data_IF_386160830899
#
_entry.id   IF_386160830899
#
_cell.length_a   1.000
_cell.length_b   1.000
_cell.length_c   1.000
_cell.angle_alpha   90.00
_cell.angle_beta   90.00
_cell.angle_gamma   90.00
#
_symmetry.space_group_name_H-M   'P 1'
#
loop_
_entity.id
_entity.type
_entity.pdbx_description
1 polymer ?
#
# COMPACT_ATOMS: atom_id res chain seq x y z
N UNK A 1 39.03 39.21 36.27
CA UNK A 1 38.77 40.10 34.85
C UNK A 1 39.41 39.64 34.24
N UNK A 2 37.68 38.82 33.29
CA UNK A 2 38.18 37.74 32.03
C UNK A 2 39.23 38.67 31.21
N UNK A 3 39.95 37.44 30.32
CA UNK A 3 40.77 37.84 29.32
C UNK A 3 39.96 38.20 27.98
N UNK A 4 39.93 39.09 27.55
CA UNK A 4 39.71 39.40 25.81
C UNK A 4 39.88 38.71 24.55
N UNK A 5 38.86 38.20 23.58
CA UNK A 5 39.32 37.13 22.93
C UNK A 5 40.58 38.28 22.00
N UNK A 6 41.54 37.58 21.35
CA UNK A 6 42.55 37.98 20.63
C UNK A 6 41.55 38.42 19.05
N UNK A 7 40.71 37.81 18.54
CA UNK A 7 39.61 38.13 17.09
C UNK A 7 39.73 39.95 16.97
N UNK A 8 39.91 40.14 15.77
CA UNK A 8 40.17 41.59 15.78
C UNK A 8 38.32 41.81 15.92
N UNK A 9 37.91 43.55 16.25
CA UNK A 9 36.22 43.69 16.90
C UNK A 9 35.97 42.90 17.68
N UNK A 10 36.44 41.45 18.53
CA UNK A 10 35.21 40.95 19.08
C UNK A 10 35.13 41.45 20.89
N UNK A 11 34.46 42.22 20.92
CA UNK A 11 33.90 42.84 22.58
C UNK A 11 34.23 41.79 24.10
N UNK A 12 34.08 40.25 23.52
CA UNK A 12 33.96 39.70 24.57
C UNK A 12 34.98 39.09 25.35
N UNK A 13 34.84 39.35 26.60
CA UNK A 13 35.88 39.26 27.82
C UNK A 13 36.12 38.02 28.48
N UNK A 14 35.88 37.32 27.92
CA UNK A 14 35.96 35.90 28.40
C UNK A 14 36.14 34.84 27.11
N UNK A 15 37.87 35.05 26.74
CA UNK A 15 38.69 33.97 26.36
C UNK A 15 38.65 32.87 27.08
N UNK A 16 38.38 31.83 26.81
CA UNK A 16 38.73 30.56 27.56
C UNK A 16 39.57 29.40 26.76
N UNK A 17 39.19 29.70 25.21
CA UNK A 17 39.51 28.63 24.25
C UNK A 17 40.60 28.64 23.84
N UNK A 18 42.08 27.78 24.08
CA UNK A 18 43.39 27.30 23.35
C UNK A 18 43.57 25.76 23.12
N UNK A 19 44.44 25.99 22.67
CA UNK A 19 45.20 24.27 22.07
C UNK A 19 45.90 24.02 23.58
N UNK A 20 45.35 22.30 23.77
CA UNK A 20 46.07 21.55 24.55
C UNK A 20 46.98 22.34 25.80
N UNK A 21 47.52 22.10 26.99
CA UNK A 21 48.57 22.58 27.53
C UNK A 21 48.76 23.82 27.49
N UNK A 22 48.34 24.81 27.10
CA UNK A 22 48.28 26.43 27.45
C UNK A 22 47.62 26.67 28.81
N UNK A 23 48.51 27.77 29.30
CA UNK A 23 47.99 28.24 31.17
C UNK A 23 46.71 28.73 30.64
N UNK A 24 46.27 29.72 29.53
CA UNK A 24 44.93 30.02 29.59
C UNK A 24 44.44 30.65 28.26
N UNK A 25 43.19 31.48 27.86
CA UNK A 25 42.23 31.22 26.88
C UNK A 25 42.84 32.26 26.10
N UNK A 26 42.64 31.80 24.94
CA UNK A 26 43.17 33.56 23.76
C UNK A 26 42.08 33.50 22.83
N UNK A 27 40.73 32.66 22.47
CA UNK A 27 39.72 32.81 21.91
C UNK A 27 38.08 32.70 22.70
N UNK A 28 36.91 33.64 22.42
CA UNK A 28 35.87 32.89 23.10
C UNK A 28 35.34 31.89 22.30
N UNK A 29 34.43 31.46 22.70
CA UNK A 29 33.52 30.39 22.18
C UNK A 29 33.13 30.38 20.15
N UNK A 30 32.89 31.69 20.17
CA UNK A 30 32.85 31.87 19.07
C UNK A 30 33.98 31.74 17.70
N UNK A 31 35.00 32.31 18.49
CA UNK A 31 36.01 32.47 17.34
C UNK A 31 37.30 31.49 17.30
N UNK A 32 36.40 30.14 18.68
CA UNK A 32 37.42 29.07 18.78
C UNK A 32 37.58 28.80 17.12
N UNK A 33 38.86 28.15 16.91
CA UNK A 33 39.02 26.81 16.17
C UNK A 33 39.09 25.83 15.92
N UNK A 34 39.47 24.89 15.10
CA UNK A 34 39.66 23.51 15.30
C UNK A 34 40.90 23.05 16.02
N UNK A 35 40.54 22.07 17.13
CA UNK A 35 41.52 21.51 18.09
C UNK A 35 41.62 22.55 18.92
N UNK A 36 41.08 23.52 19.13
CA UNK A 36 41.42 24.38 20.56
C UNK A 36 39.74 23.95 21.72
N UNK A 37 40.06 23.66 22.68
CA UNK A 37 39.54 23.51 24.19
C UNK A 37 39.33 24.61 24.73
N UNK A 38 38.21 24.17 25.68
CA UNK A 38 38.53 25.30 27.60
C UNK A 38 39.41 24.73 28.01
N UNK A 39 40.41 26.00 28.45
CA UNK A 39 41.65 25.40 28.95
C UNK A 39 41.05 26.24 30.06
N UNK A 40 40.07 27.25 30.58
CA UNK A 40 40.11 27.47 31.58
C UNK A 40 39.28 26.64 33.05
N UNK A 41 38.38 25.69 32.58
CA UNK A 41 37.34 24.97 33.20
C UNK A 41 37.85 23.59 32.92
N UNK A 42 37.78 22.69 33.93
CA UNK A 42 37.98 21.62 34.42
C UNK A 42 37.49 20.89 33.03
N UNK A 43 38.29 19.50 32.50
CA UNK A 43 37.20 18.83 31.12
C UNK A 43 36.54 17.52 32.07
N UNK A 44 36.20 17.33 31.15
CA UNK A 44 35.28 15.87 31.71
C UNK A 44 36.11 14.95 32.29
N UNK A 45 35.98 13.83 33.12
CA UNK A 45 36.71 13.27 33.45
C UNK A 45 37.12 11.58 32.98
N UNK A 46 35.98 11.53 32.08
CA UNK A 46 36.48 10.45 30.93
C UNK A 46 37.96 10.87 30.40
N UNK A 47 38.65 9.84 29.89
CA UNK A 47 39.96 9.86 29.22
C UNK A 47 39.89 10.58 27.31
N UNK A 48 40.81 11.53 27.32
CA UNK A 48 40.63 12.12 26.45
C UNK A 48 39.03 12.94 25.99
N UNK A 49 38.22 13.54 26.70
CA UNK A 49 37.31 14.04 26.76
C UNK A 49 37.58 15.64 27.58
N UNK A 50 37.82 16.89 26.19
CA UNK A 50 37.56 17.78 26.45
C UNK A 50 35.90 18.47 26.86
N UNK A 51 34.63 18.05 26.91
CA UNK A 51 33.87 18.50 26.90
C UNK A 51 33.62 19.18 28.71
N UNK A 52 33.37 20.14 28.76
CA UNK A 52 33.00 20.53 30.54
C UNK A 52 31.74 19.87 30.91
N UNK A 53 31.96 19.42 32.24
CA UNK A 53 31.54 18.21 32.74
C UNK A 53 30.08 19.25 33.86
N UNK A 54 28.97 18.88 33.42
CA UNK A 54 27.69 19.02 34.11
C UNK A 54 27.22 18.03 35.09
N UNK A 55 27.38 16.58 34.73
CA UNK A 55 27.09 15.53 35.82
C UNK A 55 27.66 15.09 36.35
N UNK A 56 26.80 14.55 37.71
CA UNK A 56 27.54 14.19 38.97
C UNK A 56 26.90 12.97 39.82
N UNK A 57 27.04 12.81 40.49
CA UNK A 57 25.83 11.80 41.40
C UNK A 57 25.46 13.41 42.49
N UNK A 58 23.60 13.08 42.82
CA UNK A 58 23.10 13.52 43.62
C UNK A 58 23.86 14.25 44.68
N UNK A 59 23.99 15.72 44.84
CA UNK A 59 24.30 16.21 46.70
C UNK A 59 25.55 16.92 46.00
N UNK A 60 26.31 16.13 44.67
CA UNK A 60 27.64 17.00 44.13
C UNK A 60 27.53 18.45 43.75
N UNK A 61 28.36 18.75 44.56
CA UNK A 61 28.15 20.52 43.70
C UNK A 61 29.12 20.64 42.87
N UNK A 62 29.94 19.82 42.04
CA UNK A 62 30.79 19.79 40.62
C UNK A 62 30.46 18.64 39.57
N UNK A 63 30.06 18.82 38.54
CA UNK A 63 30.31 18.18 37.48
C UNK A 63 31.38 17.10 37.45
N UNK A 64 31.39 16.12 37.03
CA UNK A 64 32.78 15.28 36.48
C UNK A 64 32.52 14.51 35.32
N UNK A 65 31.33 14.46 34.98
CA UNK A 65 31.16 14.05 33.52
C UNK A 65 30.25 14.91 32.40
N UNK A 66 30.16 15.06 31.94
CA UNK A 66 29.87 15.46 30.17
C UNK A 66 28.29 14.54 30.04
N UNK A 67 27.20 15.06 29.12
CA UNK A 67 26.02 13.90 28.89
C UNK A 67 26.69 12.80 28.32
N UNK A 68 27.62 12.88 27.50
CA UNK A 68 27.86 11.53 26.93
C UNK A 68 28.73 10.96 27.52
N UNK A 69 29.22 10.99 28.63
CA UNK A 69 29.64 10.09 29.52
C UNK A 69 29.66 10.31 30.88
N UNK A 70 28.45 10.58 30.86
CA UNK A 70 27.72 10.17 32.52
C UNK A 70 27.10 8.92 32.41
N UNK A 71 27.39 8.35 34.41
CA UNK A 71 26.77 6.89 34.22
C UNK A 71 25.32 7.39 34.58
N UNK A 72 24.47 5.84 34.41
CA UNK A 72 23.53 5.77 34.82
C UNK A 72 23.25 6.11 36.33
N UNK A 73 22.29 7.31 36.36
CA UNK A 73 21.98 7.87 37.77
C UNK A 73 22.86 8.48 38.17
N UNK A 74 23.79 9.54 37.48
CA UNK A 74 24.13 11.01 37.25
C UNK A 74 23.22 11.85 37.14
N UNK A 75 23.02 13.04 37.56
CA UNK A 75 22.53 13.89 37.27
C UNK A 75 23.08 15.69 36.78
N UNK A 76 22.65 16.46 36.12
CA UNK A 76 22.94 17.98 36.06
C UNK A 76 23.00 18.64 37.43
N UNK A 77 24.54 18.57 37.78
CA UNK A 77 24.44 19.36 39.39
C UNK A 77 25.07 20.71 39.44
N UNK A 78 25.22 20.96 38.35
CA UNK A 78 24.90 22.57 37.63
C UNK A 78 23.90 23.25 37.49
N UNK A 79 22.92 22.97 37.07
CA UNK A 79 21.48 23.69 36.98
C UNK A 79 20.58 23.09 37.58
N UNK A 80 19.46 23.73 38.42
CA UNK A 80 18.71 23.24 39.06
C UNK A 80 17.95 21.91 38.58
N UNK A 81 17.31 20.82 39.42
CA UNK A 81 16.14 19.79 38.66
C UNK A 81 14.92 20.96 38.75
N UNK A 82 14.05 20.10 38.44
CA UNK A 82 12.62 20.52 37.81
C UNK A 82 11.82 20.63 39.36
N UNK A 83 11.13 21.45 39.82
CA UNK A 83 10.56 21.43 41.37
C UNK A 83 9.20 20.10 40.78
N UNK A 84 8.89 19.25 40.54
CA UNK A 84 8.61 17.98 41.08
C UNK A 84 9.26 17.35 41.71
N UNK A 85 9.04 16.33 42.63
CA UNK A 85 9.71 15.76 43.60
C UNK A 85 10.12 14.39 42.83
N UNK A 86 11.40 13.92 43.13
CA UNK A 86 11.98 12.60 42.53
C UNK A 86 12.93 13.56 40.92
N UNK A 87 12.57 14.46 40.33
CA UNK A 87 12.44 14.85 39.07
C UNK A 87 13.65 15.58 38.63
N UNK A 88 14.58 14.81 38.11
CA UNK A 88 16.14 15.36 38.05
C UNK A 88 16.30 15.82 36.55
N UNK A 89 15.17 16.65 35.95
CA UNK A 89 15.38 16.84 34.51
C UNK A 89 15.39 18.06 34.28
N UNK A 90 16.28 18.91 33.86
CA UNK A 90 16.30 20.26 33.95
C UNK A 90 15.02 20.98 33.35
N UNK A 91 15.12 22.10 34.42
CA UNK A 91 13.40 22.94 34.00
C UNK A 91 13.13 23.86 33.09
N UNK A 92 12.50 23.95 31.81
CA UNK A 92 12.39 24.91 31.16
C UNK A 92 10.90 25.60 31.13
N UNK A 93 9.82 24.56 31.78
CA UNK A 93 8.51 25.23 31.65
C UNK A 93 8.00 26.46 33.05
N UNK A 94 7.38 27.49 32.74
CA UNK A 94 7.15 28.17 34.25
C UNK A 94 5.97 29.05 33.40
N UNK A 95 4.91 29.73 34.31
CA UNK A 95 3.75 31.13 33.83
C UNK A 95 4.59 31.83 32.90
N UNK A 96 3.57 32.16 32.32
CA UNK A 96 3.74 33.82 31.12
C UNK A 96 4.69 34.65 32.02
N UNK A 97 5.77 35.43 31.15
CA UNK A 97 6.81 36.63 32.14
C UNK A 97 7.96 36.20 32.85
N UNK A 98 7.64 34.68 33.78
CA UNK A 98 8.76 34.43 34.37
C UNK A 98 9.85 34.06 33.19
N UNK A 99 11.47 33.91 33.66
CA UNK A 99 12.38 34.02 33.27
C UNK A 99 13.09 32.40 33.20
N UNK A 100 12.84 32.08 34.30
CA UNK A 100 13.73 30.55 35.14
C UNK A 100 12.56 29.49 34.65
N UNK A 101 12.84 28.25 33.80
CA UNK A 101 12.11 27.17 34.42
C UNK A 101 11.70 26.82 35.81
N UNK A 102 10.59 26.31 36.18
CA UNK A 102 10.48 25.48 37.40
C UNK A 102 10.08 24.45 36.83
N UNK A 103 9.59 23.84 35.78
CA UNK A 103 8.95 22.49 35.29
C UNK A 103 9.62 21.84 34.45
N UNK A 104 9.87 20.67 34.16
CA UNK A 104 9.81 20.10 32.78
C UNK A 104 9.01 19.89 32.17
N UNK A 105 8.91 19.44 30.63
CA UNK A 105 7.57 19.50 29.72
C UNK A 105 6.91 18.49 30.22
N UNK A 106 7.60 17.40 31.07
CA UNK A 106 6.44 16.11 31.94
C UNK A 106 5.77 16.60 32.91
N UNK A 107 6.64 17.76 33.67
CA UNK A 107 5.63 18.55 35.02
C UNK A 107 5.12 19.64 34.98
N UNK A 108 4.66 20.35 33.60
CA UNK A 108 4.70 21.23 33.82
C UNK A 108 2.77 21.18 33.80
N UNK A 109 2.01 22.32 34.24
CA UNK A 109 0.98 22.04 34.90
C UNK A 109 0.06 22.99 33.66
N UNK A 110 -1.26 22.90 33.62
CA UNK A 110 -1.79 23.94 32.37
C UNK A 110 -1.64 25.26 32.54
N UNK A 111 -0.69 25.98 31.43
CA UNK A 111 -0.93 27.57 31.81
C UNK A 111 0.46 27.83 31.75
N UNK A 112 1.28 26.88 31.56
CA UNK A 112 2.85 26.81 31.87
C UNK A 112 3.65 26.74 30.17
N UNK A 113 4.43 27.71 30.23
CA UNK A 113 4.33 27.94 28.48
C UNK A 113 6.54 27.26 28.97
N UNK A 114 7.05 27.09 27.76
CA UNK A 114 8.77 27.17 27.57
C UNK A 114 9.25 28.48 27.99
N UNK A 115 9.68 28.91 28.97
CA UNK A 115 10.20 30.00 29.04
C UNK A 115 11.65 30.51 29.07
N UNK A 116 12.37 29.45 28.75
CA UNK A 116 13.84 29.11 28.42
C UNK A 116 14.09 29.29 27.11
N UNK A 117 13.48 28.52 26.16
CA UNK A 117 13.39 28.90 24.48
C UNK A 117 12.81 30.10 24.08
N UNK A 118 13.75 30.34 23.39
CA UNK A 118 13.15 31.51 22.49
C UNK A 118 11.42 31.21 22.12
N UNK A 119 10.73 32.28 22.25
CA UNK A 119 9.77 32.66 21.41
C UNK A 119 9.68 33.40 20.41
N UNK A 120 7.96 33.30 19.30
CA UNK A 120 8.02 34.39 18.72
C UNK A 120 7.87 35.75 19.13
N UNK A 121 8.33 36.77 18.42
CA UNK A 121 8.41 37.69 18.94
C UNK A 121 7.00 38.76 18.64
N UNK A 122 6.64 38.21 18.10
CA UNK A 122 4.72 38.79 17.95
C UNK A 122 4.24 38.76 19.40
N UNK A 123 3.66 40.00 20.05
CA UNK A 123 3.38 39.80 21.55
C UNK A 123 2.43 38.65 21.61
N UNK A 124 2.45 38.08 22.60
CA UNK A 124 1.56 37.06 23.50
C UNK A 124 1.74 35.71 22.51
N UNK A 125 2.54 35.56 22.38
CA UNK A 125 2.76 34.49 21.26
C UNK A 125 4.12 33.55 21.92
N UNK A 126 3.70 31.97 22.46
CA UNK A 126 4.53 31.53 22.86
C UNK A 126 5.05 30.09 22.17
N UNK A 127 4.98 30.57 20.82
CA UNK A 127 5.46 29.36 19.72
C UNK A 127 6.71 29.22 19.26
N UNK A 128 7.15 28.24 19.01
CA UNK A 128 8.98 28.58 18.75
C UNK A 128 8.78 29.78 17.68
N UNK A 129 10.26 30.40 17.37
CA UNK A 129 10.07 30.82 16.02
C UNK A 129 10.82 30.50 15.71
N UNK A 130 10.70 29.65 13.84
CA UNK A 130 11.84 29.08 12.89
C UNK A 130 11.32 30.13 11.83
N UNK A 131 10.50 31.15 11.68
CA UNK A 131 10.47 32.21 10.70
C UNK A 131 11.76 33.71 10.88
N UNK A 132 12.49 33.93 9.91
CA UNK A 132 12.59 35.47 9.65
C UNK A 132 13.15 35.59 7.78
N UNK A 133 14.15 36.76 7.73
CA UNK A 133 14.55 37.05 6.21
C UNK A 133 15.96 35.96 6.26
N UNK A 134 15.68 36.03 4.41
CA UNK A 134 16.42 35.15 4.28
C UNK A 134 18.12 35.53 4.73
N UNK A 135 18.90 34.70 5.26
CA UNK A 135 19.98 35.02 5.48
C UNK A 135 20.52 34.62 7.14
N UNK A 136 19.53 35.00 7.45
CA UNK A 136 19.05 35.06 9.21
C UNK A 136 19.50 33.43 9.69
N UNK A 137 20.02 33.54 10.77
CA UNK A 137 20.50 32.13 11.53
C UNK A 137 19.34 31.64 12.46
N UNK A 138 18.75 32.55 13.07
CA UNK A 138 17.79 32.36 13.75
C UNK A 138 16.54 32.85 13.79
N UNK A 139 15.46 32.09 14.08
CA UNK A 139 13.77 32.30 13.62
C UNK A 139 13.62 33.50 14.36
N UNK A 140 12.85 34.90 14.00
CA UNK A 140 12.40 36.20 14.83
C UNK A 140 10.61 35.46 15.24
N UNK A 141 10.33 35.00 13.72
CA UNK A 141 8.39 34.44 14.46
C UNK A 141 8.23 33.25 13.66
N UNK A 142 6.48 32.67 14.28
CA UNK A 142 6.25 31.56 13.52
C UNK A 142 5.33 31.39 12.78
N UNK A 143 5.29 30.52 12.03
CA UNK A 143 4.45 30.03 10.93
C UNK A 143 2.68 30.77 10.86
N UNK A 144 2.61 31.55 12.01
CA UNK A 144 1.12 32.20 12.21
C UNK A 144 1.52 33.86 12.08
N UNK A 145 2.76 33.98 12.13
CA UNK A 145 3.41 35.64 12.33
C UNK A 145 4.16 35.71 11.16
N UNK A 146 4.47 35.02 10.61
CA UNK A 146 5.71 35.83 9.35
C UNK A 146 5.41 36.39 8.82
N UNK A 147 6.05 37.41 8.46
CA UNK A 147 5.83 38.50 6.91
C UNK A 147 5.98 37.51 5.94
N UNK A 148 5.23 38.51 4.73
CA UNK A 148 5.61 38.23 2.89
C UNK A 148 6.61 37.35 3.23
N UNK A 149 7.45 38.09 3.26
CA UNK A 149 8.95 37.78 2.73
C UNK A 149 9.96 37.08 3.82
N UNK A 150 9.33 36.21 4.80
CA UNK A 150 9.76 35.62 6.13
C UNK A 150 10.01 34.13 5.55
N UNK A 151 11.26 33.41 5.24
CA UNK A 151 11.27 32.31 5.14
C UNK A 151 11.54 31.38 6.84
N UNK A 152 11.16 30.00 6.16
CA UNK A 152 12.09 29.10 7.72
C UNK A 152 13.48 29.44 7.54
N UNK A 153 13.92 29.97 8.43
CA UNK A 153 15.52 30.06 8.37
C UNK A 153 15.86 28.41 9.13
N UNK A 154 15.84 27.83 9.87
CA UNK A 154 16.42 27.10 10.81
C UNK A 154 15.99 25.20 9.66
N UNK A 155 15.01 25.58 9.05
CA UNK A 155 14.84 24.58 7.49
C UNK A 155 14.90 25.26 6.55
N UNK A 156 15.67 26.18 5.95
CA UNK A 156 16.39 27.15 4.52
C UNK A 156 15.24 25.90 3.61
N UNK A 157 14.48 26.22 2.89
CA UNK A 157 13.95 25.90 1.15
C UNK A 157 15.09 25.95 0.21
N UNK A 158 14.52 25.76 -0.63
CA UNK A 158 15.97 25.50 -1.65
C UNK A 158 16.23 27.14 -2.19
N UNK A 159 17.71 27.04 -2.28
CA UNK A 159 18.45 28.78 -2.92
C UNK A 159 17.80 28.91 -3.95
N UNK A 160 17.10 28.24 -5.11
CA UNK A 160 16.07 29.33 -5.97
C UNK A 160 15.48 30.10 -5.67
N UNK A 161 15.68 31.31 -6.34
CA UNK A 161 14.34 32.33 -5.61
C UNK A 161 12.95 32.02 -5.87
N UNK A 162 11.92 32.13 -5.46
CA UNK A 162 11.06 31.50 -5.21
C UNK A 162 10.59 30.46 -4.97
N UNK A 163 11.54 29.54 -4.72
CA UNK A 163 11.32 28.02 -4.62
C UNK A 163 11.26 27.53 -2.58
N UNK A 164 9.83 27.43 -2.56
CA UNK A 164 9.30 26.61 -1.20
C UNK A 164 9.71 25.22 -0.83
N UNK A 165 10.37 24.63 -1.90
CA UNK A 165 10.42 22.64 -1.80
C UNK A 165 12.10 23.00 -1.23
N UNK A 166 11.65 22.18 -0.13
CA UNK A 166 13.13 21.07 0.54
C UNK A 166 13.79 20.48 -0.29
N UNK A 167 15.35 21.38 0.53
CA UNK A 167 16.41 20.77 -0.58
C UNK A 167 17.28 19.79 -0.25
N UNK A 168 17.02 19.18 -0.85
CA UNK A 168 18.08 17.76 -0.58
C UNK A 168 19.44 17.67 -1.72
N UNK A 169 19.62 17.89 -2.53
CA UNK A 169 20.36 17.99 -3.75
C UNK A 169 21.75 19.18 -3.45
N UNK A 170 22.95 18.94 -3.57
CA UNK A 170 24.00 19.95 -3.60
C UNK A 170 25.46 18.94 -4.17
N UNK A 171 26.42 18.99 -4.18
CA UNK A 171 27.75 18.68 -4.48
C UNK A 171 28.39 17.55 -3.46
N UNK A 172 28.84 16.34 -4.18
CA UNK A 172 29.13 15.22 -3.03
C UNK A 172 30.17 16.05 -2.07
N UNK A 173 30.03 14.93 -0.83
CA UNK A 173 30.70 15.14 0.55
C UNK A 173 30.09 16.52 1.37
N UNK A 174 29.08 17.35 0.22
CA UNK A 174 28.25 18.73 1.52
C UNK A 174 27.25 17.66 2.28
N UNK A 175 26.72 17.70 3.60
CA UNK A 175 25.49 16.92 4.38
C UNK A 175 24.43 17.63 4.33
N UNK A 176 24.07 19.06 4.06
CA UNK A 176 22.87 19.66 3.67
C UNK A 176 22.91 20.23 2.49
N UNK A 177 21.49 19.47 1.94
CA UNK A 177 20.96 19.81 0.71
C UNK A 177 20.79 21.57 0.16
N UNK A 178 21.00 22.05 -1.41
CA UNK A 178 20.52 23.57 -1.55
C UNK A 178 20.33 23.54 -2.22
N UNK A 179 19.62 22.62 -3.17
CA UNK A 179 18.61 22.81 -4.04
C UNK A 179 17.72 21.59 -3.99
N UNK A 180 16.20 21.96 -4.49
CA UNK A 180 15.32 20.68 -4.96
C UNK A 180 15.70 20.14 -6.50
N UNK A 181 14.82 19.43 -6.63
CA UNK A 181 15.18 18.45 -7.86
C UNK A 181 15.12 19.23 -8.95
N UNK A 182 14.07 19.90 -9.29
CA UNK A 182 13.91 20.58 -10.16
C UNK A 182 15.02 21.62 -10.12
N UNK A 183 15.59 22.37 -9.33
CA UNK A 183 16.36 23.47 -9.21
C UNK A 183 17.94 23.06 -9.18
N UNK A 184 18.22 21.63 -8.89
CA UNK A 184 19.56 21.53 -8.71
C UNK A 184 20.30 21.48 -10.02
N UNK A 185 21.75 21.72 -10.02
CA UNK A 185 22.57 22.06 -11.24
C UNK A 185 23.19 21.02 -11.69
N UNK A 186 24.07 20.82 -12.44
CA UNK A 186 24.50 19.75 -13.34
C UNK A 186 25.87 19.16 -12.23
N UNK A 187 25.85 18.10 -11.86
CA UNK A 187 26.70 17.47 -11.21
C UNK A 187 26.31 16.96 -9.58
N UNK A 188 25.03 18.10 -9.24
CA UNK A 188 24.59 17.97 -8.41
C UNK A 188 23.59 16.40 -7.66
N UNK A 189 24.45 15.70 -6.63
CA UNK A 189 23.67 14.02 -6.29
C UNK A 189 22.65 14.86 -5.05
N UNK A 190 21.58 14.02 -4.90
CA UNK A 190 21.08 13.72 -3.62
C UNK A 190 22.17 13.42 -2.11
N UNK A 191 22.11 14.42 -1.09
CA UNK A 191 23.10 14.26 0.19
C UNK A 191 22.56 14.09 1.51
N UNK A 192 20.91 14.66 1.64
CA UNK A 192 20.30 13.42 1.95
C UNK A 192 19.67 12.65 2.25
N UNK A 193 19.85 11.68 1.24
CA UNK A 193 18.89 10.25 1.28
C UNK A 193 20.23 9.78 0.95
N UNK A 194 19.99 8.29 1.05
CA UNK A 194 21.39 7.74 0.70
C UNK A 194 21.95 7.24 -0.21
N UNK A 195 23.19 7.19 -0.29
CA UNK A 195 23.17 6.73 -1.90
C UNK A 195 24.04 5.18 -2.07
N UNK A 196 24.11 5.27 -2.97
CA UNK A 196 25.22 3.52 -3.22
C UNK A 196 26.55 3.83 -2.39
N UNK A 197 27.08 2.76 -2.04
CA UNK A 197 28.27 2.23 -1.40
C UNK A 197 29.68 2.39 -2.30
N UNK A 198 29.36 2.00 -3.83
CA UNK A 198 30.13 1.78 -4.64
C UNK A 198 30.52 3.58 -4.97
N UNK A 199 31.82 3.19 -4.83
CA UNK A 199 32.73 4.55 -5.17
C UNK A 199 32.05 5.47 -6.68
N UNK A 200 32.04 6.48 -6.20
CA UNK A 200 31.42 7.27 -7.18
C UNK A 200 30.17 6.86 -8.18
N UNK A 201 28.96 6.34 -7.13
CA UNK A 201 27.70 6.16 -7.41
C UNK A 201 26.72 6.90 -6.52
N UNK A 202 26.06 7.80 -7.17
CA UNK A 202 25.08 8.25 -6.64
C UNK A 202 23.73 7.88 -7.04
N UNK A 203 23.48 6.35 -7.21
CA UNK A 203 21.92 6.01 -7.17
C UNK A 203 21.52 5.49 -6.10
N UNK A 204 20.36 5.50 -5.82
CA UNK A 204 19.76 5.14 -4.87
C UNK A 204 19.79 3.18 -4.83
N UNK A 205 20.26 3.23 -3.22
CA UNK A 205 20.87 2.07 -3.21
C UNK A 205 19.44 1.39 -2.94
N UNK A 206 19.18 0.03 -3.32
CA UNK A 206 18.14 -1.19 -2.99
C UNK A 206 18.46 -1.81 -2.75
N UNK A 207 19.69 -2.62 -3.04
CA UNK A 207 20.34 -4.21 -2.79
C UNK A 207 21.05 -4.32 -1.21
N UNK A 208 20.55 -5.28 -0.21
CA UNK A 208 21.63 -5.75 0.16
C UNK A 208 21.73 -7.27 0.49
N UNK A 209 22.10 -7.88 1.55
CA UNK A 209 22.07 -9.14 2.18
C UNK A 209 20.43 -9.60 2.41
N UNK A 210 20.16 -10.72 2.29
CA UNK A 210 18.54 -11.06 2.74
C UNK A 210 18.41 -10.70 4.30
N UNK A 211 17.10 -10.02 4.72
CA UNK A 211 17.23 -10.41 6.27
C UNK A 211 17.44 -8.28 6.81
N UNK A 212 18.47 -7.60 5.88
CA UNK A 212 18.61 -6.65 6.07
C UNK A 212 17.31 -5.14 5.37
N UNK A 213 17.17 -4.18 6.46
CA UNK A 213 16.22 -3.66 6.15
C UNK A 213 16.43 -2.65 5.01
N UNK A 214 17.68 -2.10 4.58
CA UNK A 214 18.13 -0.69 3.95
C UNK A 214 19.40 -0.95 3.00
N UNK A 215 18.95 -1.02 2.05
CA UNK A 215 19.53 -1.01 0.73
C UNK A 215 20.97 -0.52 1.13
N UNK A 216 22.25 -1.06 0.27
CA UNK A 216 23.44 -0.75 0.41
C UNK A 216 23.74 -0.58 -0.73
N UNK A 217 23.33 -1.24 -1.79
CA UNK A 217 24.45 -0.70 -2.75
C UNK A 217 22.89 -0.94 -4.60
N UNK A 218 23.55 -0.41 -5.22
CA UNK A 218 22.47 -0.23 -6.27
C UNK A 218 22.27 -1.80 -7.10
N UNK A 219 21.53 -1.71 -8.19
CA UNK A 219 21.28 -2.82 -9.45
C UNK A 219 22.56 -2.84 -9.63
N UNK A 220 23.48 -2.31 -10.08
CA UNK A 220 24.62 -1.91 -10.94
C UNK A 220 25.45 -2.57 -10.04
N UNK A 221 25.91 -2.38 -8.78
CA UNK A 221 26.94 -2.67 -8.04
C UNK A 221 26.40 -3.80 -6.73
N UNK A 222 24.97 -4.70 -7.55
CA UNK A 222 24.87 -5.12 -6.63
C UNK A 222 26.15 -6.60 -6.48
N UNK A 223 26.15 -7.40 -5.46
CA UNK A 223 26.99 -8.38 -4.66
C UNK A 223 26.04 -9.47 -5.41
N UNK A 224 26.65 -11.22 -5.96
CA UNK A 224 26.09 -11.82 -6.09
C UNK A 224 24.54 -12.61 -5.33
N UNK A 225 25.12 -12.68 -3.83
CA UNK A 225 24.08 -12.88 -2.93
C UNK A 225 23.30 -11.14 -2.71
N UNK A 226 23.19 -10.85 -2.73
CA UNK A 226 22.44 -9.38 -2.66
C UNK A 226 20.72 -9.24 -3.60
N UNK A 227 20.17 -9.45 -2.37
CA UNK A 227 18.69 -9.15 -2.64
C UNK A 227 17.85 -7.75 -3.24
N UNK A 228 17.22 -7.05 -3.60
CA UNK A 228 16.49 -5.91 -3.07
C UNK A 228 15.56 -6.49 -2.11
N UNK A 229 16.44 -5.65 -0.78
CA UNK A 229 15.47 -5.06 0.91
C UNK A 229 14.55 -4.44 1.01
N UNK A 230 14.62 -3.49 -0.33
CA UNK A 230 13.18 -2.58 0.06
C UNK A 230 11.92 -2.66 -0.55
N UNK A 231 12.36 -4.25 -1.65
CA UNK A 231 10.90 -4.72 -2.28
C UNK A 231 11.36 -6.10 -2.13
N UNK A 232 11.01 -6.51 -0.71
CA UNK A 232 11.83 -7.94 -1.43
C UNK A 232 10.88 -8.90 -2.14
N UNK A 233 11.54 -10.13 -2.48
CA UNK A 233 10.93 -11.12 -3.41
C UNK A 233 10.04 -11.96 -2.22
N UNK A 234 9.62 -12.80 -3.01
CA UNK A 234 8.74 -14.02 -2.28
C UNK A 234 9.65 -14.32 -1.15
N UNK A 235 9.24 -14.90 0.05
CA UNK A 235 9.88 -15.21 1.12
C UNK A 235 9.91 -17.06 0.70
N UNK A 236 9.58 -17.54 -0.53
CA UNK A 236 10.12 -19.10 -0.61
C UNK A 236 11.68 -18.65 -1.11
N UNK A 237 12.25 -19.71 -0.79
CA UNK A 237 14.09 -19.75 -1.23
C UNK A 237 14.30 -19.81 -2.87
N UNK A 238 15.01 -18.85 -3.52
CA UNK A 238 15.46 -18.85 -4.43
C UNK A 238 14.20 -18.05 -5.98
N UNK A 239 12.73 -18.04 -4.74
CA UNK A 239 12.03 -17.57 -5.42
C UNK A 239 12.22 -15.29 -5.87
N UNK A 240 12.35 -15.32 -7.20
CA UNK A 240 12.42 -13.84 -7.38
C UNK A 240 10.97 -13.31 -7.80
N UNK A 241 10.13 -13.71 -7.15
CA UNK A 241 9.21 -13.47 -8.02
C UNK A 241 8.23 -12.07 -6.81
N UNK A 242 7.26 -11.10 -7.08
CA UNK A 242 7.26 -10.09 -6.46
C UNK A 242 5.89 -10.91 -5.70
N UNK A 243 6.00 -10.39 -3.92
CA UNK A 243 5.07 -11.43 -2.89
C UNK A 243 3.69 -10.76 -3.37
N UNK A 244 2.97 -10.43 -3.14
CA UNK A 244 1.40 -10.57 -2.89
C UNK A 244 0.39 -11.04 -2.20
N UNK A 245 0.16 -12.33 -1.84
CA UNK A 245 -0.01 -13.10 -0.59
C UNK A 245 0.24 -13.12 0.35
N UNK A 246 -0.78 -13.01 1.60
CA UNK A 246 -0.36 -13.16 2.84
C UNK A 246 -2.09 -13.70 3.73
N UNK A 247 -1.24 -13.52 4.82
CA UNK A 247 -2.55 -13.88 5.84
C UNK A 247 -4.04 -12.74 5.72
N UNK A 248 -5.19 -12.82 5.40
CA UNK A 248 -6.22 -11.80 5.94
C UNK A 248 -5.91 -10.94 6.53
N UNK A 249 -5.71 -9.32 6.71
CA UNK A 249 -5.45 -8.42 7.45
C UNK A 249 -4.34 -8.19 7.28
N UNK A 250 -3.09 -8.22 6.78
CA UNK A 250 -1.60 -8.07 7.15
C UNK A 250 -1.67 -7.11 5.51
N UNK A 251 -1.07 -6.11 5.72
CA UNK A 251 -0.66 -4.95 4.19
C UNK A 251 0.31 -5.26 3.37
N UNK A 252 1.11 -6.21 3.72
CA UNK A 252 2.22 -6.84 2.83
C UNK A 252 2.29 -8.04 2.56
N UNK A 253 2.29 -8.18 1.09
CA UNK A 253 2.50 -9.62 0.19
C UNK A 253 3.66 -10.45 0.63
N UNK A 254 3.89 -11.51 1.30
CA UNK A 254 4.58 -13.07 1.84
C UNK A 254 5.27 -13.36 0.25
N UNK A 255 4.21 -14.31 0.12
CA UNK A 255 4.31 -15.17 -0.66
C UNK A 255 3.56 -14.54 -2.15
N UNK A 256 4.13 -15.01 -3.49
CA UNK A 256 3.42 -15.26 -4.80
C UNK A 256 2.57 -16.28 -5.10
N UNK A 257 2.12 -15.97 -5.98
CA UNK A 257 0.96 -16.98 -6.68
C UNK A 257 1.32 -18.95 -6.33
N UNK A 258 2.29 -18.92 -6.71
CA UNK A 258 3.07 -19.94 -7.11
C UNK A 258 3.37 -20.92 -5.94
N UNK A 259 3.76 -19.89 -4.31
CA UNK A 259 4.30 -19.93 -3.38
C UNK A 259 3.27 -19.77 -2.38
N UNK A 260 1.46 -19.04 -2.61
CA UNK A 260 1.22 -18.95 -1.23
C UNK A 260 0.65 -20.43 -0.68
N UNK A 261 0.52 -20.34 0.65
CA UNK A 261 0.19 -21.63 1.73
C UNK A 261 -1.35 -21.72 1.65
N UNK A 262 -2.17 -22.66 2.01
CA UNK A 262 -3.66 -22.99 1.96
C UNK A 262 -4.23 -21.76 2.67
N UNK A 263 -4.52 -20.99 2.57
CA UNK A 263 -5.73 -19.74 2.77
C UNK A 263 -5.49 -18.40 3.08
N UNK A 264 -4.21 -18.45 2.33
CA UNK A 264 -3.45 -17.31 1.83
C UNK A 264 -4.27 -16.46 1.06
N UNK A 265 -4.71 -15.01 0.91
CA UNK A 265 -5.00 -13.93 0.03
C UNK A 265 -4.32 -12.94 -0.49
N UNK A 266 -4.58 -12.36 -1.39
CA UNK A 266 -3.85 -11.25 -2.42
C UNK A 266 -4.48 -10.53 -1.31
N UNK A 267 -3.20 -9.27 -0.51
CA UNK A 267 -3.27 -8.70 -0.06
C UNK A 267 -2.55 -7.40 -0.31
N UNK A 268 -2.54 -7.01 -1.53
CA UNK A 268 -1.69 -6.07 -2.64
C UNK A 268 -2.96 -5.21 -3.07
N UNK A 269 -3.53 -5.86 -3.95
CA UNK A 269 -4.98 -5.91 -4.59
C UNK A 269 -6.23 -5.66 -4.02
N UNK A 270 -6.91 -4.22 -4.40
CA UNK A 270 -8.10 -4.60 -4.13
C UNK A 270 -8.75 -5.27 -4.06
N UNK A 271 -9.28 -5.60 -2.75
CA UNK A 271 -10.15 -6.68 -2.77
C UNK A 271 -11.71 -6.13 -1.93
N UNK A 272 -12.40 -7.17 -2.38
CA UNK A 272 -13.96 -6.67 -1.84
C UNK A 272 -14.28 -6.11 -0.90
N UNK A 273 -15.14 -4.68 -0.75
CA UNK A 273 -15.40 -3.97 0.98
C UNK A 273 -16.20 -4.80 1.62
N UNK A 274 -17.41 -5.85 1.15
CA UNK A 274 -17.92 -7.23 1.76
C UNK A 274 -17.04 -8.01 2.67
N UNK A 275 -17.54 -8.43 4.06
CA UNK A 275 -16.91 -9.36 4.94
C UNK A 275 -17.20 -10.59 4.18
N UNK A 276 -16.31 -11.12 4.39
CA UNK A 276 -15.71 -12.09 4.21
C UNK A 276 -15.99 -12.59 2.30
N UNK A 277 -15.09 -11.46 1.77
CA UNK A 277 -15.29 -11.74 0.57
C UNK A 277 -14.00 -11.75 -0.13
N UNK A 278 -13.02 -12.47 -0.38
CA UNK A 278 -11.75 -12.26 -1.16
C UNK A 278 -11.57 -11.41 -2.77
N UNK A 279 -12.46 -11.59 -2.95
CA UNK A 279 -12.84 -11.11 -4.89
C UNK A 279 -11.69 -9.55 -4.95
N UNK A 280 -10.82 -9.82 -5.77
CA UNK A 280 -10.25 -8.88 -6.71
C UNK A 280 -10.91 -7.99 -7.16
N UNK A 281 -11.52 -6.31 -6.88
CA UNK A 281 -12.05 -5.45 -7.29
C UNK A 281 -11.78 -4.69 -8.35
N UNK A 282 -12.42 -3.92 -8.89
CA UNK A 282 -12.00 -2.78 -9.93
C UNK A 282 -12.94 -1.49 -9.30
N UNK A 283 -12.73 -0.48 -9.53
CA UNK A 283 -13.02 0.97 -8.85
C UNK A 283 -14.26 1.41 -9.06
N UNK A 284 -14.76 0.76 -10.36
CA UNK A 284 -16.28 0.96 -11.01
C UNK A 284 -17.37 0.61 -10.14
N UNK A 285 -17.38 -0.22 -9.09
CA UNK A 285 -18.59 -0.77 -8.51
C UNK A 285 -17.98 -0.35 -6.71
N UNK A 286 -17.59 0.50 -6.32
CA UNK A 286 -17.29 1.47 -5.35
C UNK A 286 -16.36 0.17 -4.00
N UNK A 287 -15.30 -0.35 -4.49
CA UNK A 287 -14.70 -1.40 -3.76
C UNK A 287 -15.64 -2.80 -3.94
N UNK A 288 -16.54 -2.89 -4.09
CA UNK A 288 -17.04 -3.87 -4.35
C UNK A 288 -16.99 -5.20 -5.96
N UNK A 289 -16.97 -6.34 -5.35
CA UNK A 289 -16.83 -6.93 -6.82
C UNK A 289 -18.68 -7.42 -7.57
N UNK A 290 -18.65 -7.59 -8.39
CA UNK A 290 -19.73 -7.75 -9.37
C UNK A 290 -20.86 -8.61 -8.21
N UNK A 291 -20.73 -9.35 -7.51
CA UNK A 291 -21.42 -10.31 -7.54
C UNK A 291 -22.39 -9.84 -5.85
N UNK A 292 -21.71 -8.95 -4.65
CA UNK A 292 -21.86 -8.40 -3.68
C UNK A 292 -22.37 -7.03 -4.32
N UNK A 293 -21.67 -6.23 -5.19
CA UNK A 293 -22.58 -4.77 -5.42
C UNK A 293 -23.99 -5.01 -6.05
N UNK A 294 -24.49 -5.97 -6.70
CA UNK A 294 -25.42 -6.13 -7.20
C UNK A 294 -26.47 -6.85 -5.68
N UNK A 295 -25.91 -7.63 -4.97
CA UNK A 295 -27.22 -8.09 -4.17
C UNK A 295 -26.93 -7.17 -3.12
N UNK A 296 -26.18 -6.12 -2.29
CA UNK A 296 -26.22 -5.22 -1.69
C UNK A 296 -26.55 -3.75 -2.03
N UNK A 297 -26.33 -3.98 -3.62
CA UNK A 297 -26.83 -2.06 -4.01
C UNK A 297 -28.14 -2.75 -5.34
N UNK A 298 -28.98 -3.43 -5.14
CA UNK A 298 -29.40 -3.68 -6.13
C UNK A 298 -30.63 -2.59 -7.15
N UNK A 299 -30.44 -1.36 -6.41
CA UNK A 299 -31.10 -0.21 -7.34
C UNK A 299 -30.45 0.54 -7.52
N UNK A 300 -28.98 0.32 -7.47
CA UNK A 300 -28.43 1.22 -8.07
C UNK A 300 -28.29 1.19 -9.56
N UNK A 301 -28.44 2.35 -10.46
CA UNK A 301 -28.34 1.98 -11.94
C UNK A 301 -26.93 0.90 -12.35
N UNK A 302 -26.16 1.10 -11.88
CA UNK A 302 -24.91 0.47 -12.25
C UNK A 302 -24.79 -1.15 -12.24
N UNK A 303 -25.96 -1.62 -11.46
CA UNK A 303 -26.02 -3.12 -11.34
C UNK A 303 -27.21 -3.64 -12.22
N UNK A 304 -27.73 -2.93 -13.16
CA UNK A 304 -28.44 -3.27 -14.34
C UNK A 304 -27.61 -3.54 -15.63
N UNK A 305 -26.15 -2.90 -15.63
CA UNK A 305 -25.44 -2.97 -16.64
C UNK A 305 -24.37 -3.95 -16.21
N UNK A 306 -24.31 -4.72 -14.78
CA UNK A 306 -23.95 -5.03 -14.82
C UNK A 306 -23.77 -6.71 -15.61
N UNK A 307 -22.85 -7.19 -16.45
CA UNK A 307 -23.32 -8.17 -17.40
C UNK A 307 -23.23 -9.56 -16.18
N UNK A 308 -24.11 -9.60 -15.85
CA UNK A 308 -24.17 -11.27 -15.82
C UNK A 308 -25.27 -11.80 -17.06
N UNK A 309 -24.89 -12.75 -17.81
CA UNK A 309 -25.42 -13.74 -18.21
C UNK A 309 -26.77 -13.22 -18.91
N UNK A 310 -27.08 -11.59 -19.61
CA UNK A 310 -28.15 -10.76 -20.03
C UNK A 310 -28.86 -11.28 -21.04
N UNK A 311 -28.21 -12.49 -21.83
CA UNK A 311 -28.91 -12.58 -22.87
C UNK A 311 -29.39 -14.35 -22.22
N UNK A 312 -28.63 -15.06 -21.74
CA UNK A 312 -29.43 -16.51 -20.96
C UNK A 312 -30.28 -16.07 -19.41
N UNK A 313 -30.22 -15.09 -19.20
CA UNK A 313 -31.28 -14.66 -18.18
C UNK A 313 -32.17 -14.51 -18.72
N UNK A 314 -32.51 -13.53 -19.83
CA UNK A 314 -33.87 -13.31 -20.33
C UNK A 314 -34.38 -14.49 -21.06
N UNK A 315 -33.61 -15.54 -21.70
CA UNK A 315 -34.30 -16.72 -22.19
C UNK A 315 -34.51 -17.69 -20.92
N UNK A 316 -34.15 -17.73 -20.03
CA UNK A 316 -33.93 -18.35 -18.96
C UNK A 316 -35.46 -18.20 -18.44
N UNK A 317 -35.92 -17.09 -18.27
CA UNK A 317 -36.89 -16.65 -17.52
C UNK A 317 -38.35 -16.48 -18.12
N UNK A 318 -37.88 -16.13 -19.94
CA UNK A 318 -38.76 -16.43 -20.80
C UNK A 318 -39.71 -18.05 -20.61
N UNK A 319 -38.37 -18.88 -20.49
CA UNK A 319 -39.06 -20.45 -21.02
C UNK A 319 -39.37 -20.77 -19.23
N UNK A 320 -38.94 -20.25 -18.36
CA UNK A 320 -40.02 -21.06 -16.97
C UNK A 320 -40.88 -20.62 -17.05
N UNK A 321 -40.96 -18.84 -17.17
CA UNK A 321 -42.49 -18.25 -17.41
C UNK A 321 -43.31 -18.61 -18.21
N UNK A 322 -43.55 -19.46 -19.60
CA UNK A 322 -43.74 -20.02 -20.15
C UNK A 322 -44.26 -21.41 -20.33
N UNK A 323 -43.40 -22.34 -19.15
CA UNK A 323 -43.50 -23.59 -18.91
C UNK A 323 -43.56 -24.00 -17.60
N UNK A 324 -44.26 -23.26 -16.78
CA UNK A 324 -44.38 -23.06 -15.36
C UNK A 324 -44.88 -24.00 -14.62
N UNK A 325 -45.50 -25.05 -15.28
CA UNK A 325 -45.16 -26.68 -14.55
C UNK A 325 -43.98 -27.70 -14.85
N UNK A 326 -43.40 -27.34 -15.52
CA UNK A 326 -42.10 -28.44 -15.01
C UNK A 326 -41.25 -27.61 -14.00
N UNK A 327 -40.37 -28.32 -13.55
CA UNK A 327 -39.43 -28.37 -12.13
C UNK A 327 -38.36 -28.00 -12.83
N UNK A 328 -38.07 -26.59 -13.19
CA UNK A 328 -36.63 -25.85 -13.88
C UNK A 328 -35.37 -25.86 -12.51
N UNK A 329 -34.85 -26.41 -12.66
CA UNK A 329 -33.09 -26.38 -12.31
C UNK A 329 -32.14 -25.65 -13.67
N UNK A 330 -32.19 -24.59 -12.73
CA UNK A 330 -31.05 -23.37 -13.25
C UNK A 330 -29.89 -23.19 -12.66
N UNK A 331 -28.78 -23.32 -13.61
CA UNK A 331 -27.36 -23.02 -13.18
C UNK A 331 -26.71 -23.82 -11.90
N UNK A 332 -27.48 -24.69 -11.37
CA UNK A 332 -27.15 -25.85 -10.43
C UNK A 332 -26.06 -27.00 -11.68
N UNK A 333 -25.02 -27.34 -10.57
CA UNK A 333 -24.10 -28.04 -11.49
C UNK A 333 -24.62 -29.79 -10.87
N UNK A 334 -24.04 -30.91 -11.65
CA UNK A 334 -24.19 -32.02 -11.58
C UNK A 334 -23.15 -32.44 -11.50
N UNK A 335 -23.22 -33.47 -10.24
CA UNK A 335 -21.92 -33.82 -9.26
C UNK A 335 -21.95 -35.13 -8.86
N UNK A 336 -21.07 -36.16 -9.04
CA UNK A 336 -21.02 -37.26 -8.88
C UNK A 336 -19.42 -37.41 -8.30
N UNK A 337 -19.51 -37.97 -7.28
CA UNK A 337 -18.39 -38.63 -6.24
C UNK A 337 -17.53 -39.79 -6.38
N UNK A 338 -17.08 -40.45 -7.79
CA UNK A 338 -16.42 -41.76 -7.75
C UNK A 338 -15.75 -42.01 -6.41
N UNK A 339 -15.94 -42.25 -5.22
CA UNK A 339 -15.36 -42.94 -4.15
C UNK A 339 -14.43 -44.07 -4.91
N UNK A 340 -12.93 -43.17 -4.73
CA UNK A 340 -11.56 -43.95 -5.46
C UNK A 340 -11.23 -43.45 -6.86
N UNK A 341 -12.05 -42.34 -7.30
CA UNK A 341 -11.24 -41.87 -8.96
C UNK A 341 -10.47 -40.73 -8.36
N UNK A 342 -9.58 -39.78 -9.34
CA UNK A 342 -9.05 -39.01 -9.38
C UNK A 342 -9.57 -37.99 -9.43
N UNK A 343 -10.73 -37.85 -9.94
CA UNK A 343 -11.63 -36.31 -10.63
C UNK A 343 -12.90 -36.78 -10.45
N UNK A 344 -13.35 -35.85 -9.27
CA UNK A 344 -15.25 -35.96 -9.31
C UNK A 344 -15.92 -35.07 -10.63
N UNK A 345 -16.78 -36.08 -11.46
CA UNK A 345 -16.91 -35.15 -12.39
C UNK A 345 -18.42 -34.06 -12.16
N UNK A 346 -18.29 -32.80 -11.98
CA UNK A 346 -18.56 -31.53 -12.65
C UNK A 346 -19.16 -31.09 -13.85
N UNK A 347 -20.54 -30.89 -14.19
CA UNK A 347 -21.34 -30.71 -15.34
C UNK A 347 -21.88 -29.57 -15.25
N UNK A 348 -22.53 -28.78 -15.82
CA UNK A 348 -23.31 -27.88 -15.74
C UNK A 348 -24.46 -27.99 -17.27
N UNK A 349 -25.43 -27.49 -16.83
CA UNK A 349 -26.58 -27.38 -17.94
C UNK A 349 -26.96 -26.22 -17.47
N UNK A 350 -27.31 -24.89 -18.43
CA UNK A 350 -27.53 -24.09 -18.15
C UNK A 350 -29.16 -23.63 -17.59
N UNK A 351 -30.53 -24.57 -18.27
CA UNK A 351 -31.38 -24.81 -17.58
C UNK A 351 -31.90 -26.37 -17.83
N UNK A 352 -32.30 -27.02 -17.03
CA UNK A 352 -32.70 -28.39 -17.05
C UNK A 352 -34.10 -28.68 -16.44
N UNK A 353 -34.99 -29.55 -16.99
CA UNK A 353 -36.16 -30.07 -16.18
C UNK A 353 -36.45 -31.78 -16.32
N UNK A 354 -36.63 -32.32 -15.62
CA UNK A 354 -37.01 -33.95 -15.67
C UNK A 354 -38.76 -33.56 -15.97
N UNK A 355 -38.81 -34.48 -17.57
CA UNK A 355 -40.03 -34.38 -18.13
C UNK A 355 -40.71 -35.91 -17.86
N UNK A 356 -41.97 -36.26 -17.44
CA UNK A 356 -42.55 -37.42 -17.88
C UNK A 356 -43.35 -37.87 -19.11
N UNK A 357 -42.62 -38.56 -19.73
CA UNK A 357 -43.76 -39.01 -20.92
C UNK A 357 -44.57 -40.40 -21.45
N UNK A 358 -45.63 -40.16 -21.47
CA UNK A 358 -46.36 -41.50 -21.33
C UNK A 358 -46.18 -42.82 -22.19
N UNK A 359 -44.96 -42.87 -23.48
CA UNK A 359 -44.88 -43.83 -24.19
C UNK A 359 -43.60 -43.50 -23.98
N UNK A 360 -42.45 -42.77 -23.72
CA UNK A 360 -40.65 -42.47 -23.44
C UNK A 360 -40.46 -42.73 -22.30
N UNK A 361 -41.07 -42.99 -21.66
CA UNK A 361 -40.43 -42.63 -19.77
C UNK A 361 -40.22 -41.18 -19.64
N UNK A 362 -38.79 -40.84 -18.44
CA UNK A 362 -38.45 -39.99 -17.88
C UNK A 362 -37.37 -39.93 -18.99
N UNK A 363 -36.87 -38.25 -18.90
CA UNK A 363 -36.22 -37.78 -19.33
C UNK A 363 -35.68 -36.13 -19.36
N UNK A 364 -34.38 -35.93 -19.59
CA UNK A 364 -34.23 -34.55 -19.62
C UNK A 364 -34.60 -33.79 -20.34
N UNK A 365 -35.21 -32.75 -19.92
CA UNK A 365 -35.18 -31.29 -21.34
C UNK A 365 -34.31 -30.53 -20.94
N UNK A 366 -33.38 -29.94 -21.70
CA UNK A 366 -32.03 -29.34 -21.16
C UNK A 366 -32.36 -27.96 -22.80
N UNK A 367 -31.41 -26.94 -21.67
CA UNK A 367 -31.76 -25.52 -22.42
C UNK A 367 -29.91 -25.61 -22.26
N UNK A 368 -29.63 -24.86 -23.47
CA UNK A 368 -27.97 -24.20 -23.52
C UNK A 368 -28.24 -22.91 -23.96
N UNK A 369 -27.71 -22.25 -23.50
CA UNK A 369 -27.42 -20.55 -24.20
C UNK A 369 -26.23 -20.60 -24.59
N UNK A 370 -26.37 -20.85 -26.24
CA UNK A 370 -24.62 -20.42 -26.53
C UNK A 370 -24.31 -19.47 -26.87
N UNK A 371 -23.64 -18.37 -26.60
CA UNK A 371 -23.15 -17.04 -27.18
C UNK A 371 -22.04 -17.39 -27.53
N UNK A 372 -21.92 -16.62 -29.13
CA UNK A 372 -20.86 -16.60 -29.91
C UNK A 372 -20.53 -18.14 -30.82
N UNK A 373 -21.71 -19.20 -30.55
CA UNK A 373 -21.69 -20.29 -31.07
C UNK A 373 -20.42 -21.38 -31.41
N UNK A 374 -19.95 -20.78 -29.67
CA UNK A 374 -18.47 -21.71 -29.72
C UNK A 374 -17.63 -22.12 -30.49
N UNK A 375 -17.59 -20.56 -31.23
CA UNK A 375 -16.36 -21.27 -32.71
C UNK A 375 -14.92 -21.57 -32.44
N UNK A 376 -14.60 -21.97 -31.48
CA UNK A 376 -13.15 -21.85 -31.03
C UNK A 376 -12.74 -23.45 -30.64
N UNK A 377 -13.51 -24.72 -30.57
CA UNK A 377 -13.30 -25.89 -30.60
C UNK A 377 -12.95 -26.48 -31.59
N UNK A 378 -12.17 -27.55 -31.52
CA UNK A 378 -11.60 -28.83 -32.77
C UNK A 378 -12.57 -29.42 -32.90
N UNK A 379 -13.52 -29.84 -33.95
CA UNK A 379 -14.90 -30.27 -34.38
C UNK A 379 -14.28 -32.05 -33.33
N UNK A 380 -15.25 -31.87 -32.53
CA UNK A 380 -15.27 -33.90 -31.68
C UNK A 380 -15.47 -33.63 -30.03
N UNK A 381 -15.16 -32.42 -29.50
CA UNK A 381 -15.35 -31.94 -28.19
C UNK A 381 -16.91 -32.08 -27.61
N UNK A 382 -17.53 -31.30 -28.11
CA UNK A 382 -19.23 -31.47 -27.76
C UNK A 382 -19.48 -33.05 -27.64
N UNK A 383 -19.57 -33.76 -28.62
CA UNK A 383 -19.81 -35.05 -28.56
C UNK A 383 -19.69 -35.79 -27.58
N UNK A 384 -17.96 -35.38 -27.23
CA UNK A 384 -17.33 -35.74 -25.98
C UNK A 384 -17.81 -35.43 -24.89
N UNK A 385 -18.24 -34.02 -24.66
CA UNK A 385 -19.17 -33.39 -23.33
C UNK A 385 -20.22 -34.01 -22.92
N UNK A 386 -20.74 -34.66 -24.33
CA UNK A 386 -22.04 -34.46 -23.82
C UNK A 386 -22.25 -35.86 -23.63
N UNK A 387 -21.48 -37.20 -24.03
CA UNK A 387 -21.14 -38.38 -23.47
C UNK A 387 -20.73 -39.08 -22.34
N UNK A 388 -19.86 -37.63 -21.33
CA UNK A 388 -19.78 -37.79 -20.00
C UNK A 388 -20.97 -37.37 -19.60
N UNK A 389 -21.50 -36.47 -20.52
CA UNK A 389 -22.67 -36.49 -19.09
C UNK A 389 -23.70 -37.50 -19.16
N UNK A 390 -24.21 -38.46 -20.05
CA UNK A 390 -24.85 -39.70 -20.26
C UNK A 390 -24.18 -40.62 -19.57
N UNK A 391 -22.81 -40.95 -19.22
CA UNK A 391 -21.51 -41.78 -18.87
C UNK A 391 -21.90 -41.20 -17.41
N UNK A 392 -21.70 -40.41 -16.96
CA UNK A 392 -21.81 -40.00 -15.64
C UNK A 392 -22.49 -39.68 -14.45
N UNK A 393 -24.06 -39.48 -15.20
CA UNK A 393 -25.11 -38.87 -14.94
C UNK A 393 -26.56 -39.73 -15.08
N UNK A 394 -26.33 -40.59 -16.46
CA UNK A 394 -27.21 -41.74 -16.67
C UNK A 394 -28.77 -41.45 -16.91
N UNK A 395 -29.16 -41.26 -18.31
CA UNK A 395 -30.45 -40.91 -18.52
C UNK A 395 -31.03 -40.31 -20.07
N UNK A 396 -31.90 -40.29 -20.53
CA UNK A 396 -32.55 -39.49 -21.78
C UNK A 396 -32.49 -38.23 -21.44
N UNK A 397 -31.41 -37.74 -22.52
CA UNK A 397 -31.57 -36.12 -22.69
C UNK A 397 -31.63 -35.53 -24.02
N UNK A 398 -32.83 -34.56 -23.94
CA UNK A 398 -32.86 -33.47 -25.42
C UNK A 398 -32.02 -32.43 -24.66
N UNK A 399 -31.58 -32.00 -25.80
CA UNK A 399 -31.04 -30.79 -25.74
C UNK A 399 -31.33 -30.22 -26.72
N UNK A 400 -31.82 -28.46 -26.53
CA UNK A 400 -32.19 -27.11 -27.30
C UNK A 400 -30.92 -26.44 -27.01
N UNK A 401 -30.05 -26.11 -28.25
CA UNK A 401 -29.04 -25.20 -27.92
C UNK A 401 -29.75 -24.60 -28.72
N UNK A 402 -29.29 -22.75 -27.65
CA UNK A 402 -29.73 -21.58 -29.08
C UNK A 402 -29.08 -20.96 -28.73
N UNK A 403 -28.33 -20.24 -30.08
CA UNK A 403 -27.51 -19.17 -30.05
C UNK A 403 -28.42 -17.74 -30.69
N UNK A 404 -27.68 -17.33 -29.20
CA UNK A 404 -28.93 -15.69 -28.80
C UNK A 404 -28.36 -14.79 -29.80
N UNK A 405 -27.14 -14.66 -30.35
CA UNK A 405 -26.30 -13.73 -31.55
C UNK A 405 -27.38 -13.88 -33.05
N UNK A 406 -26.46 -12.94 -33.43
CA UNK A 406 -27.14 -13.00 -35.20
C UNK A 406 -26.24 -14.20 -36.15
N UNK A 407 -26.63 -15.10 -37.04
CA UNK A 407 -26.20 -15.90 -37.35
C UNK A 407 -26.23 -15.76 -39.10
N UNK A 408 -25.64 -17.13 -39.63
CA UNK A 408 -25.46 -16.96 -41.28
C UNK A 408 -26.53 -18.10 -41.55
N UNK A 409 -27.40 -17.85 -42.58
CA UNK A 409 -28.38 -18.70 -43.31
C UNK A 409 -28.20 -18.69 -44.68
N UNK A 410 -27.52 -19.35 -45.66
CA UNK A 410 -26.86 -19.43 -46.26
C UNK A 410 -25.74 -17.95 -46.61
N UNK A 411 -26.34 -16.73 -48.05
CA UNK A 411 -25.43 -15.70 -47.87
C UNK A 411 -26.12 -14.69 -46.92
N UNK A 412 -26.83 -15.17 -46.49
CA UNK A 412 -27.59 -14.21 -45.35
C UNK A 412 -27.47 -14.13 -43.92
N UNK A 413 -26.99 -12.89 -43.70
CA UNK A 413 -27.31 -12.69 -42.18
C UNK A 413 -28.36 -12.46 -41.32
N UNK A 414 -29.09 -13.48 -40.55
CA UNK A 414 -30.48 -13.35 -39.78
C UNK A 414 -30.17 -12.70 -38.26
N UNK A 415 -30.74 -11.73 -38.21
CA UNK A 415 -30.91 -11.51 -36.75
C UNK A 415 -32.65 -11.17 -36.20
N UNK A 416 -33.43 -12.00 -36.26
CA UNK A 416 -34.38 -12.12 -35.90
C UNK A 416 -34.94 -11.44 -34.47
N UNK A 417 -35.85 -10.77 -33.87
CA UNK A 417 -36.19 -10.15 -32.77
C UNK A 417 -36.22 -11.80 -31.80
N UNK A 418 -35.90 -10.96 -30.69
CA UNK A 418 -35.87 -12.51 -29.77
C UNK A 418 -37.23 -12.73 -28.94
N UNK A 419 -38.68 -12.49 -29.52
CA UNK A 419 -39.89 -12.68 -29.40
C UNK A 419 -40.60 -13.75 -30.54
N UNK A 420 -39.63 -13.27 -31.65
CA UNK A 420 -39.99 -14.15 -32.67
C UNK A 420 -39.08 -15.90 -32.62
N UNK A 421 -37.81 -15.56 -32.05
CA UNK A 421 -36.54 -16.86 -31.42
C UNK A 421 -38.09 -17.46 -30.64
N UNK A 422 -38.56 -17.07 -29.44
CA UNK A 422 -39.21 -17.50 -28.33
C UNK A 422 -40.23 -18.51 -28.91
N UNK A 423 -40.92 -17.84 -29.92
CA UNK A 423 -42.38 -18.46 -30.26
C UNK A 423 -42.04 -19.63 -30.83
N UNK A 424 -40.73 -20.11 -31.74
CA UNK A 424 -40.34 -21.36 -32.79
C UNK A 424 -39.47 -21.94 -31.27
N UNK A 425 -38.83 -22.01 -30.18
CA UNK A 425 -38.35 -22.48 -29.04
C UNK A 425 -39.21 -23.30 -28.37
N UNK A 426 -40.44 -22.18 -28.40
CA UNK A 426 -41.64 -22.65 -27.83
C UNK A 426 -42.42 -24.03 -27.89
N UNK A 427 -42.84 -23.60 -29.56
CA UNK A 427 -43.17 -24.79 -29.95
C UNK A 427 -42.87 -26.24 -30.03
N UNK A 428 -41.25 -26.15 -30.36
CA UNK A 428 -40.43 -27.24 -29.79
C UNK A 428 -40.23 -28.05 -28.81
N UNK A 429 -40.55 -27.34 -27.50
CA UNK A 429 -40.78 -27.51 -25.95
C UNK A 429 -42.17 -28.45 -26.46
N UNK A 430 -43.14 -27.66 -26.63
CA UNK A 430 -44.72 -28.29 -26.80
C UNK A 430 -44.61 -29.35 -27.01
N UNK A 431 -43.84 -29.32 -28.99
CA UNK A 431 -43.94 -30.38 -29.11
C UNK A 431 -43.17 -31.68 -28.40
N UNK A 432 -42.26 -31.53 -28.05
CA UNK A 432 -41.22 -32.63 -26.99
C UNK A 432 -42.11 -33.14 -25.90
N UNK A 433 -42.49 -32.26 -25.57
CA UNK A 433 -43.41 -32.47 -24.14
C UNK A 433 -44.98 -33.68 -24.42
N UNK A 434 -45.38 -33.10 -25.73
CA UNK A 434 -46.52 -33.92 -26.45
C UNK A 434 -46.42 -35.22 -27.43
N UNK A 435 -45.24 -35.07 -28.19
CA UNK A 435 -45.04 -36.20 -29.14
C UNK A 435 -43.60 -37.31 -28.35
N UNK A 436 -42.83 -36.42 -27.81
CA UNK A 436 -41.85 -36.93 -27.19
C UNK A 436 -40.43 -36.31 -27.90
N UNK A 437 -39.21 -36.32 -27.31
CA UNK A 437 -38.44 -35.58 -28.16
C UNK A 437 -37.42 -36.54 -28.01
N UNK A 438 -37.21 -37.58 -27.60
CA UNK A 438 -36.26 -38.87 -27.67
C UNK A 438 -35.88 -39.94 -28.42
N UNK A 439 -35.16 -39.46 -29.46
CA UNK A 439 -34.92 -40.67 -30.59
C UNK A 439 -33.89 -41.68 -30.46
N UNK A 440 -33.04 -41.02 -29.78
CA UNK A 440 -31.34 -41.37 -29.17
C UNK A 440 -30.97 -41.77 -27.57
N UNK A 441 -30.50 -42.04 -27.02
CA UNK A 441 -29.87 -41.99 -25.54
C UNK A 441 -29.97 -40.20 -25.59
N UNK A 442 -29.27 -39.61 -26.04
CA UNK A 442 -28.52 -37.92 -26.23
C UNK A 442 -29.41 -37.26 -27.44
N UNK A 443 -30.13 -36.69 -27.32
CA UNK A 443 -30.35 -35.95 -28.82
C UNK A 443 -30.00 -34.69 -28.38
N UNK A 444 -29.75 -33.79 -29.54
CA UNK A 444 -29.22 -32.34 -29.74
C UNK A 444 -29.85 -31.88 -30.60
N UNK A 445 -30.36 -30.77 -30.52
CA UNK A 445 -31.03 -29.84 -31.67
C UNK A 445 -30.49 -28.52 -31.59
N UNK A 446 -29.88 -28.21 -33.00
CA UNK A 446 -29.21 -26.04 -33.02
C UNK A 446 -30.61 -25.39 -33.13
N UNK A 447 -31.00 -24.27 -32.30
CA UNK A 447 -31.72 -23.34 -33.18
C UNK A 447 -30.77 -21.76 -33.40
N UNK A 448 -31.18 -21.39 -34.56
CA UNK A 448 -30.54 -20.06 -34.83
C UNK A 448 -29.03 -20.14 -34.94
N UNK A 449 -28.23 -21.25 -35.57
CA UNK A 449 -26.84 -21.37 -36.03
C UNK A 449 -26.29 -21.19 -37.31
N UNK A 450 -25.31 -20.49 -37.54
CA UNK A 450 -25.00 -20.87 -38.95
C UNK A 450 -25.23 -22.14 -40.27
N UNK A 451 -25.11 -21.95 -41.06
CA UNK A 451 -25.83 -23.14 -41.81
C UNK A 451 -24.49 -24.53 -41.55
N UNK A 452 -25.14 -25.46 -40.85
CA UNK A 452 -24.00 -26.61 -40.26
C UNK A 452 -24.39 -26.76 -39.05
N UNK A 453 -25.63 -25.99 -38.62
CA UNK A 453 -26.15 -27.01 -37.20
C UNK A 453 -26.89 -28.43 -36.91
N UNK A 454 -26.21 -29.41 -38.10
CA UNK A 454 -26.97 -30.58 -38.02
C UNK A 454 -25.79 -31.46 -38.41
N UNK A 455 -25.26 -32.39 -37.25
CA UNK A 455 -24.51 -33.53 -36.91
C UNK A 455 -24.73 -34.74 -38.54
#
# INVERSE_FOLDING_TARGET
MGKKCKEKECTVKNAVFNYRGSKGGIYCKNHKVDGMIDVKHPPCEYEGCDTRPLYNERGQKKGRFCVDHKLKGMIDVKHPPCEHEGCDTRPSYNLRGQKKGRFCVKHKINGMIDVVSPTCEHEGCDTQPVYNLRGQKKGRFCVNHKLYDMIDVLHPPCEHEGCGTQPVYNVRGQKKGRFCVNHKLKGMIDVKNPTCEHEECDTQPVYNVRGQKKGRFCVNHKLYDMIDVLHPPCEHEGCGTQPVYNVRGQKKGRFCVNHKLKGMIDVQSPTCEHESCDTIVMKKYDGYCTHCFANLFPNDPRTAEIRTKSKEIQWVNAIIQQFPTLDWIWDKPLYVDFSGGCCASKRRIDLRALVEHPHQGLFWLCIEIDENQHRGYEDGYEIMRYNDLFLDFSGKYVFLRINPDPFQEGLDRKDPPFEERLVIVDREIQDIMKNGGVEELIDVRHFFYNDGGSL
#
